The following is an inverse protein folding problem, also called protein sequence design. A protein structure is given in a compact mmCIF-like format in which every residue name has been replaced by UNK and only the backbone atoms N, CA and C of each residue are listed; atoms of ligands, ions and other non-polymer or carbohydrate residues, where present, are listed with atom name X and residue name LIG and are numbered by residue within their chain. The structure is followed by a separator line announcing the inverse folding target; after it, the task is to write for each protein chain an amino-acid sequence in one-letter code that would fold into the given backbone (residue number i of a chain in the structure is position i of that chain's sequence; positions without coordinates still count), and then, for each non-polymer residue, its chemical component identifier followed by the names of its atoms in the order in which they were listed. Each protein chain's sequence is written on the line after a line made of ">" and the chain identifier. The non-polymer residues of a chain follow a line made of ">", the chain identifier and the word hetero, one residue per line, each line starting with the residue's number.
data_IF_054575924517
#
_entry.id   IF_054575924517
#
_cell.length_a   1.000
_cell.length_b   1.000
_cell.length_c   1.000
_cell.angle_alpha   90.00
_cell.angle_beta   90.00
_cell.angle_gamma   90.00
#
_symmetry.space_group_name_H-M   'P 1'
#
loop_
_entity.id
_entity.type
_entity.pdbx_description
1 polymer ?
#
# COMPACT_ATOMS: atom_id res chain seq x y z
N UNK A 1 -27.29 0.90 -41.11
CA UNK A 1 -26.33 1.27 -40.42
C UNK A 1 -26.40 1.19 -39.20
N UNK A 2 -25.91 0.06 -38.38
CA UNK A 2 -26.21 -0.04 -36.56
C UNK A 2 -24.96 0.61 -35.94
N UNK A 3 -25.23 1.42 -35.07
CA UNK A 3 -24.64 2.35 -34.19
C UNK A 3 -23.93 1.42 -33.30
N UNK A 4 -23.18 0.59 -33.52
CA UNK A 4 -22.23 -0.21 -32.09
C UNK A 4 -22.41 1.15 -30.83
N UNK A 5 -23.27 1.22 -29.58
CA UNK A 5 -23.31 1.19 -28.74
C UNK A 5 -21.69 1.02 -27.94
N UNK A 6 -20.65 1.80 -27.46
CA UNK A 6 -19.60 1.31 -26.82
C UNK A 6 -19.82 0.95 -25.31
N UNK A 7 -20.23 1.32 -24.71
CA UNK A 7 -20.77 0.92 -23.57
C UNK A 7 -21.19 -0.27 -23.11
N UNK A 8 -21.71 -1.47 -23.46
CA UNK A 8 -21.96 -2.60 -23.57
C UNK A 8 -20.97 -3.41 -23.54
N UNK A 9 -19.91 -3.63 -23.99
CA UNK A 9 -18.96 -4.47 -23.75
C UNK A 9 -18.50 -4.28 -21.63
N UNK A 10 -17.87 -3.18 -21.93
CA UNK A 10 -16.98 -2.81 -19.90
C UNK A 10 -17.93 -2.97 -18.52
N UNK A 11 -19.32 -3.27 -19.06
CA UNK A 11 -20.18 -2.71 -17.94
C UNK A 11 -20.89 -4.40 -17.14
N UNK A 12 -20.95 -5.75 -18.24
CA UNK A 12 -20.60 -6.89 -17.48
C UNK A 12 -19.40 -7.35 -16.91
N UNK A 13 -18.17 -6.86 -17.45
CA UNK A 13 -17.03 -7.71 -16.37
C UNK A 13 -17.06 -6.67 -15.03
N UNK A 14 -16.98 -5.53 -15.38
CA UNK A 14 -16.76 -4.56 -14.17
C UNK A 14 -18.04 -5.20 -13.08
N UNK A 15 -19.04 -5.17 -13.47
CA UNK A 15 -20.30 -5.73 -12.72
C UNK A 15 -20.06 -7.17 -11.86
N UNK A 16 -19.41 -8.46 -12.89
CA UNK A 16 -19.12 -9.24 -12.07
C UNK A 16 -17.50 -9.56 -11.47
N UNK A 17 -16.97 -8.45 -11.30
CA UNK A 17 -15.81 -8.58 -10.57
C UNK A 17 -16.10 -7.39 -9.49
N UNK A 18 -17.17 -6.93 -9.02
CA UNK A 18 -17.36 -6.11 -8.12
C UNK A 18 -18.53 -6.92 -7.21
N UNK A 19 -19.32 -7.94 -8.06
CA UNK A 19 -20.64 -9.12 -7.47
C UNK A 19 -19.15 -9.53 -6.34
N UNK A 20 -18.18 -10.59 -7.41
CA UNK A 20 -17.25 -11.47 -6.76
C UNK A 20 -16.89 -11.01 -5.36
N UNK A 21 -15.82 -9.87 -5.26
CA UNK A 21 -15.50 -8.89 -4.27
C UNK A 21 -15.98 -8.69 -3.05
N UNK A 22 -17.38 -8.76 -3.48
CA UNK A 22 -18.83 -8.35 -2.13
C UNK A 22 -18.98 -9.92 -2.03
N UNK A 23 -18.89 -10.60 -2.33
CA UNK A 23 -19.29 -12.21 -1.71
C UNK A 23 -18.30 -12.98 -1.19
N UNK A 24 -16.95 -12.12 -1.41
CA UNK A 24 -15.34 -12.88 -0.66
C UNK A 24 -15.85 -11.85 0.32
N UNK A 25 -15.82 -11.08 0.51
CA UNK A 25 -15.81 -9.83 1.13
C UNK A 25 -16.62 -10.40 3.04
N UNK A 26 -17.73 -10.70 2.59
CA UNK A 26 -19.28 -10.83 3.32
C UNK A 26 -19.17 -12.21 3.75
N UNK A 27 -17.93 -12.93 3.25
CA UNK A 27 -17.66 -13.94 3.95
C UNK A 27 -17.09 -13.80 5.26
N UNK A 28 -16.37 -13.01 4.82
CA UNK A 28 -15.25 -12.66 7.00
C UNK A 28 -15.90 -11.55 7.22
N UNK A 29 -16.63 -10.60 6.94
CA UNK A 29 -17.19 -9.04 7.61
C UNK A 29 -18.86 -9.39 7.23
N UNK A 30 -19.28 -8.86 7.74
CA UNK A 30 -21.02 -8.41 8.01
C UNK A 30 -21.40 -7.20 7.04
N UNK A 31 -20.25 -6.65 6.40
CA UNK A 31 -20.76 -5.75 5.11
C UNK A 31 -19.27 -5.10 4.44
N UNK A 32 -19.29 -4.43 3.82
CA UNK A 32 -18.19 -4.45 2.96
C UNK A 32 -17.62 -2.68 3.39
N UNK A 33 -18.20 -2.15 4.19
CA UNK A 33 -17.98 -1.15 4.92
C UNK A 33 -17.35 -1.07 6.17
N UNK A 34 -17.77 -2.36 6.55
CA UNK A 34 -16.75 -3.00 8.18
C UNK A 34 -15.97 -3.62 7.41
N UNK A 35 -15.52 -4.28 6.48
CA UNK A 35 -14.12 -4.92 5.95
C UNK A 35 -13.64 -3.69 6.04
N UNK A 36 -14.13 -2.55 5.08
CA UNK A 36 -12.82 -1.29 4.79
C UNK A 36 -12.06 -0.75 5.76
N UNK A 37 -13.23 -0.57 6.92
CA UNK A 37 -13.19 0.49 8.46
C UNK A 37 -12.34 -0.58 8.81
N UNK A 38 -12.19 -1.29 9.06
CA UNK A 38 -10.87 -2.49 10.21
C UNK A 38 -9.79 -3.21 8.76
N UNK A 39 -9.58 -3.37 7.62
CA UNK A 39 -8.67 -2.65 7.50
C UNK A 39 -7.89 -1.52 7.06
N UNK A 40 -8.37 -0.69 7.17
CA UNK A 40 -7.74 1.06 7.31
C UNK A 40 -7.49 1.36 8.82
N UNK A 41 -8.13 0.53 9.65
CA UNK A 41 -7.51 0.78 11.03
C UNK A 41 -6.31 0.05 11.26
N UNK A 42 -6.57 -1.04 10.67
CA UNK A 42 -4.87 -2.17 11.17
C UNK A 42 -3.62 -1.18 10.36
N UNK A 43 -3.87 -1.22 8.91
CA UNK A 43 -3.03 -0.80 8.09
C UNK A 43 -2.27 0.75 8.77
N UNK A 44 -3.42 1.65 9.25
CA UNK A 44 -2.68 2.62 10.37
C UNK A 44 -2.31 2.76 11.33
N UNK A 45 -2.72 1.03 11.92
CA UNK A 45 -1.61 1.01 13.03
C UNK A 45 -0.36 0.77 12.44
N UNK A 46 -0.15 -0.62 11.76
CA UNK A 46 0.51 -0.68 11.13
C UNK A 46 1.94 0.12 10.62
N UNK A 47 1.02 1.47 9.70
CA UNK A 47 1.53 2.78 9.08
C UNK A 47 2.51 3.29 10.26
N UNK A 48 1.81 3.47 12.05
CA UNK A 48 2.23 4.09 13.19
C UNK A 48 3.09 3.39 13.89
N UNK A 49 3.58 2.09 13.67
CA UNK A 49 4.73 1.20 13.46
C UNK A 49 5.56 1.18 12.88
N UNK A 50 5.54 1.36 11.46
CA UNK A 50 5.97 1.94 10.57
C UNK A 50 7.21 3.24 10.98
N UNK A 51 6.39 4.24 11.19
CA UNK A 51 7.37 5.42 11.69
C UNK A 51 8.07 5.36 12.80
N UNK A 52 7.10 4.37 13.85
CA UNK A 52 7.95 4.80 15.28
C UNK A 52 9.52 4.07 15.23
N UNK A 53 9.17 2.65 14.66
CA UNK A 53 10.31 1.76 14.43
C UNK A 53 11.37 2.36 13.58
N UNK A 54 10.65 2.84 12.39
CA UNK A 54 11.96 4.08 11.91
C UNK A 54 12.53 5.19 12.76
N UNK A 55 11.81 5.75 13.42
CA UNK A 55 12.45 7.30 14.39
C UNK A 55 13.21 6.11 15.24
N UNK A 56 13.19 4.94 15.59
CA UNK A 56 13.67 4.29 16.56
C UNK A 56 15.71 4.07 15.88
N UNK A 57 15.30 3.40 14.36
CA UNK A 57 16.42 2.96 13.85
C UNK A 57 17.52 3.91 13.16
N UNK A 58 16.96 5.37 12.90
CA UNK A 58 17.62 6.39 13.17
C UNK A 58 17.66 7.42 14.32
N UNK A 59 17.79 6.84 15.53
CA UNK A 59 18.24 7.44 17.10
C UNK A 59 17.09 8.06 17.31
N UNK A 60 16.55 8.35 16.79
CA UNK A 60 15.45 9.67 18.17
C UNK A 60 14.93 9.09 19.01
N UNK A 61 14.52 7.73 18.66
CA UNK A 61 13.91 7.41 19.64
C UNK A 61 13.90 6.58 21.03
N UNK A 62 15.54 6.39 20.97
CA UNK A 62 16.91 5.19 21.43
C UNK A 62 16.51 5.57 23.02
N UNK A 63 15.81 6.54 23.25
CA UNK A 63 15.79 6.76 24.77
C UNK A 63 14.66 6.24 25.40
N UNK A 64 13.49 6.24 24.70
CA UNK A 64 12.13 5.61 24.82
C UNK A 64 12.21 4.52 24.83
N UNK A 65 12.81 3.62 24.07
CA UNK A 65 12.64 2.35 23.25
C UNK A 65 14.15 2.11 23.53
N UNK A 66 14.11 1.15 24.29
CA UNK A 66 15.13 0.20 24.92
C UNK A 66 15.63 -0.99 24.42
N UNK A 67 14.86 -1.01 23.01
CA UNK A 67 14.65 -2.56 22.30
C UNK A 67 16.37 -2.65 21.38
N UNK A 68 17.08 -4.25 21.44
CA UNK A 68 17.56 -4.28 20.60
C UNK A 68 17.63 -4.01 19.01
N UNK A 69 18.58 -3.07 18.65
CA UNK A 69 18.29 -2.74 16.90
C UNK A 69 17.85 -4.38 16.03
N UNK A 70 18.30 -5.23 16.26
CA UNK A 70 17.72 -6.05 15.37
C UNK A 70 16.42 -6.56 15.25
N UNK A 71 15.49 -6.40 16.38
CA UNK A 71 14.16 -6.84 16.58
C UNK A 71 13.37 -5.66 15.99
N UNK A 72 14.41 -4.29 16.62
CA UNK A 72 13.28 -2.98 15.68
C UNK A 72 13.56 -3.06 14.15
N UNK A 73 14.47 -3.53 13.60
CA UNK A 73 14.84 -3.82 12.13
C UNK A 73 13.92 -4.94 11.53
N UNK A 74 13.88 -6.12 12.17
CA UNK A 74 12.79 -7.00 12.00
C UNK A 74 11.43 -6.28 12.31
N UNK A 75 10.94 -5.84 12.87
CA UNK A 75 9.37 -5.47 13.20
C UNK A 75 9.26 -4.37 12.29
N UNK A 76 10.16 -3.97 11.70
CA UNK A 76 9.83 -2.96 11.04
C UNK A 76 9.52 -3.45 9.47
N UNK A 77 10.22 -4.33 9.11
CA UNK A 77 10.49 -4.93 7.95
C UNK A 77 9.24 -5.77 7.55
N UNK A 78 8.68 -6.19 8.50
CA UNK A 78 7.76 -7.78 8.54
C UNK A 78 5.82 -6.47 8.47
N UNK A 79 6.12 -5.44 9.19
CA UNK A 79 5.23 -4.56 9.62
C UNK A 79 4.86 -3.51 8.32
N UNK A 80 5.88 -3.55 7.79
CA UNK A 80 5.70 -2.91 6.33
C UNK A 80 5.49 -3.66 5.68
N UNK A 81 5.70 -5.06 5.09
CA UNK A 81 4.81 -5.76 4.01
C UNK A 81 3.23 -6.10 4.87
N UNK A 82 3.07 -6.00 5.65
CA UNK A 82 1.86 -6.67 6.75
C UNK A 82 0.80 -5.22 6.11
N UNK A 83 1.49 -3.99 6.62
CA UNK A 83 0.46 -2.85 5.89
C UNK A 83 0.57 -2.58 4.29
N UNK A 84 1.49 -2.96 3.48
CA UNK A 84 1.19 -3.16 2.33
C UNK A 84 -0.13 -4.19 1.88
N UNK A 85 0.23 -5.62 2.44
CA UNK A 85 -0.98 -6.58 2.26
C UNK A 85 -1.97 -6.09 2.76
N UNK A 86 -1.98 -4.96 3.35
CA UNK A 86 -3.62 -5.10 4.01
C UNK A 86 -4.12 -3.48 3.30
N UNK A 87 -3.55 -2.67 2.64
CA UNK A 87 -3.63 -1.86 1.61
C UNK A 87 -4.28 -2.08 0.52
N UNK A 88 -3.75 -3.22 -0.08
CA UNK A 88 -4.11 -3.98 -1.41
C UNK A 88 -6.01 -3.69 -1.94
N UNK A 89 -6.50 -4.54 -0.78
CA UNK A 89 -7.88 -4.39 -1.14
C UNK A 89 -8.34 -3.25 -1.31
N UNK A 90 -8.11 -2.32 0.09
CA UNK A 90 -8.56 -1.10 -0.13
C UNK A 90 -8.25 -0.17 -1.17
N UNK A 91 -6.58 0.02 -2.02
CA UNK A 91 -6.56 0.20 -3.23
C UNK A 91 -7.26 -0.07 -4.16
N UNK A 92 -7.41 -1.57 -4.32
CA UNK A 92 -8.32 -2.42 -5.86
C UNK A 92 -9.57 -2.00 -5.49
N UNK A 93 -10.63 -1.66 -4.15
CA UNK A 93 -11.73 -0.82 -4.28
C UNK A 93 -11.65 0.47 -4.55
N UNK A 94 -10.54 1.38 -3.94
CA UNK A 94 -10.72 2.76 -4.15
C UNK A 94 -10.55 3.11 -5.91
N UNK A 95 -9.46 2.10 -6.45
CA UNK A 95 -9.19 3.10 -8.14
C UNK A 95 -10.15 1.87 -9.13
N UNK A 96 -10.40 0.56 -8.18
CA UNK A 96 -11.28 -0.16 -9.72
C UNK A 96 -12.33 -0.27 -9.56
N UNK A 97 -12.99 0.11 -8.71
CA UNK A 97 -14.40 -0.50 -8.12
C UNK A 97 -15.51 1.40 -7.66
N UNK A 98 -14.34 2.32 -7.24
CA UNK A 98 -15.19 3.74 -6.75
C UNK A 98 -14.19 4.59 -7.98
N UNK A 99 -13.33 4.49 -8.64
CA UNK A 99 -12.26 5.51 -9.58
C UNK A 99 -12.03 6.49 -8.67
N UNK A 100 -11.60 7.45 -9.58
CA UNK A 100 -10.78 8.86 -9.08
C UNK A 100 -12.05 9.67 -8.55
N UNK A 101 -12.65 9.95 -7.70
CA UNK A 101 -13.74 10.98 -7.07
C UNK A 101 -13.07 12.60 -6.69
N UNK A 102 -14.00 12.91 -7.87
CA UNK A 102 -13.44 15.00 -7.77
C UNK A 102 -15.21 15.39 -6.96
N UNK A 103 -15.66 14.45 -6.95
CA UNK A 103 -17.43 15.10 -6.79
C UNK A 103 -17.70 16.21 -5.03
N UNK A 104 -17.11 15.86 -4.64
CA UNK A 104 -16.73 16.07 -2.66
C UNK A 104 -14.96 17.06 -2.91
N UNK A 105 -15.43 18.07 -2.10
CA UNK A 105 -14.09 18.30 -1.09
C UNK A 105 -12.80 17.14 -0.27
N UNK A 106 -13.81 16.30 0.25
CA UNK A 106 -13.61 15.30 1.14
C UNK A 106 -13.13 13.97 0.09
N UNK A 107 -13.46 13.82 -0.84
CA UNK A 107 -13.25 12.35 -1.88
C UNK A 107 -12.04 13.10 -2.54
N UNK A 108 -11.93 13.84 -3.34
CA UNK A 108 -10.93 15.21 -3.71
C UNK A 108 -9.40 15.00 -2.86
N UNK A 109 -9.13 15.34 -1.81
CA UNK A 109 -8.49 15.38 -0.29
C UNK A 109 -7.94 13.79 -0.36
N UNK A 110 -8.64 13.19 -0.30
CA UNK A 110 -8.57 11.25 0.02
C UNK A 110 -8.06 10.53 -0.90
N UNK A 111 -8.71 11.20 -2.42
CA UNK A 111 -8.09 10.64 -3.77
C UNK A 111 -6.80 11.33 -3.36
N UNK A 112 -5.99 12.58 -3.28
CA UNK A 112 -5.28 13.15 -3.62
C UNK A 112 -3.70 12.36 -2.53
N UNK A 113 -4.58 12.15 -1.37
CA UNK A 113 -3.47 11.97 -0.04
C UNK A 113 -2.96 10.45 0.19
N UNK A 114 -3.86 9.17 -0.84
CA UNK A 114 -3.87 8.00 -1.18
C UNK A 114 -3.09 8.01 -2.29
N UNK A 115 -3.16 8.91 -3.52
CA UNK A 115 -2.38 8.72 -4.47
C UNK A 115 -0.62 9.05 -4.02
N UNK A 116 -0.53 10.05 -3.31
CA UNK A 116 0.80 10.74 -2.45
C UNK A 116 0.95 9.16 -1.65
N UNK A 117 0.66 8.75 -1.07
CA UNK A 117 0.93 7.56 -0.12
C UNK A 117 1.50 6.81 -1.16
N UNK A 118 1.01 6.11 -1.88
CA UNK A 118 1.17 4.98 -2.61
C UNK A 118 2.49 5.43 -3.53
N UNK A 119 2.63 6.58 -3.94
CA UNK A 119 3.60 7.36 -4.69
C UNK A 119 4.56 7.41 -3.96
N UNK A 120 4.92 7.87 -3.01
CA UNK A 120 6.25 7.64 -1.74
C UNK A 120 6.32 5.82 -1.45
N UNK A 121 5.55 5.14 -1.29
CA UNK A 121 5.68 4.10 -0.86
C UNK A 121 6.61 3.00 -1.70
N UNK A 122 6.29 3.63 -3.74
CA UNK A 122 6.60 3.08 -4.77
C UNK A 122 7.95 3.53 -5.10
N UNK A 123 8.40 5.05 -4.91
CA UNK A 123 9.36 5.55 -4.74
C UNK A 123 10.63 4.50 -3.52
N UNK A 124 9.97 3.82 -2.31
CA UNK A 124 10.84 3.59 -1.68
C UNK A 124 11.22 2.07 -2.06
N UNK A 125 10.46 1.72 -2.32
CA UNK A 125 11.05 0.32 -3.25
C UNK A 125 12.02 0.08 -3.81
N UNK A 126 11.50 0.63 -5.21
CA UNK A 126 12.14 1.52 -6.73
C UNK A 126 13.87 1.78 -5.42
N UNK A 127 14.03 2.56 -4.98
CA UNK A 127 15.25 3.08 -4.31
C UNK A 127 15.98 2.31 -2.92
N UNK A 128 15.35 1.32 -2.44
CA UNK A 128 15.80 0.58 -2.14
C UNK A 128 16.14 -0.60 -2.64
N UNK A 129 15.51 -0.81 -3.67
CA UNK A 129 16.48 -1.91 -4.65
C UNK A 129 17.39 -1.87 -5.91
N UNK A 130 17.14 -0.49 -6.27
CA UNK A 130 18.29 0.64 -6.89
C UNK A 130 19.34 0.22 -6.26
N UNK A 131 19.80 0.14 -4.86
CA UNK A 131 20.73 0.39 -3.60
C UNK A 131 20.96 -1.06 -3.68
N UNK A 132 20.44 -1.90 -4.13
CA UNK A 132 20.72 -3.32 -4.17
C UNK A 132 21.10 -4.25 -4.99
N UNK A 133 21.59 -3.22 -6.25
CA UNK A 133 21.80 -3.14 -7.46
C UNK A 133 23.65 -3.02 -7.16
N UNK A 134 24.66 -3.60 -6.96
CA UNK A 134 26.14 -2.72 -7.04
C UNK A 134 26.24 -2.58 -8.71
N UNK A 135 26.32 -1.29 -9.21
CA UNK A 135 26.83 -0.81 -9.99
C UNK A 135 28.29 -1.41 -10.91
N UNK A 136 28.25 -1.71 -12.03
CA UNK A 136 29.05 -2.07 -12.84
C UNK A 136 30.37 -1.23 -12.37
N UNK A 137 30.66 -0.56 -12.03
CA UNK A 137 32.01 -0.39 -11.41
C UNK A 137 32.63 -0.84 -10.09
N UNK A 138 31.88 -1.21 -9.63
CA UNK A 138 32.53 -1.64 -7.91
C UNK A 138 33.52 -3.16 -8.13
N UNK A 139 32.57 -3.51 -9.07
CA UNK A 139 33.35 -5.23 -9.44
C UNK A 139 34.84 -4.78 -9.88
N UNK A 140 35.35 -4.13 -10.04
CA UNK A 140 36.56 -4.15 -10.92
C UNK A 140 37.77 -4.13 -9.48
N UNK A 141 37.62 -3.60 -8.07
CA UNK A 141 38.44 -2.95 -7.04
C UNK A 141 38.85 -4.54 -6.43
N UNK A 142 37.75 -5.42 -6.64
CA UNK A 142 37.85 -6.73 -5.64
C UNK A 142 38.85 -7.83 -6.32
N UNK A 143 39.03 -7.30 -7.67
CA UNK A 143 40.13 -8.59 -7.72
C UNK A 143 41.99 -8.91 -7.70
N UNK A 144 42.17 -7.36 -7.16
CA UNK A 144 43.47 -7.28 -7.21
C UNK A 144 44.22 -6.70 -6.19
N UNK A 145 43.28 -7.50 -5.20
CA UNK A 145 44.16 -7.70 -3.68
C UNK A 145 43.62 -9.27 -2.73
#
# INVERSE_FOLDING_TARGET
>A
MGERDPSTGEAPVLANVSSTYTDIVTIVFSSTIAAKSWLATVAVVLAVLQVLTAARIYGRLKRFIPLPYRVVARTHRYSGRLALLFTLPVIFHCVFILGFQTTTTRTLVHSIAGSFVYGVFAAKVIFIRSRAYPGPGERSCAVDA
#
